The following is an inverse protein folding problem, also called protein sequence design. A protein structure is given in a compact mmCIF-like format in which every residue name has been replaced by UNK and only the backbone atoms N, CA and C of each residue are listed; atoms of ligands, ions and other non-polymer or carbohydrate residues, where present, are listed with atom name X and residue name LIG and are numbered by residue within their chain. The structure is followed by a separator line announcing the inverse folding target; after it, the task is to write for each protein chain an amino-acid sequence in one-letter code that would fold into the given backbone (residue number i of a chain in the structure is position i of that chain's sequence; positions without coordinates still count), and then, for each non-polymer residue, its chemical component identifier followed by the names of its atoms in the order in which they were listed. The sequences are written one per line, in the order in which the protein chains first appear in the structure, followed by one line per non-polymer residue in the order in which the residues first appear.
data_IF_454003201874
#
_entry.id   IF_454003201874
#
_cell.length_a   1.000
_cell.length_b   1.000
_cell.length_c   1.000
_cell.angle_alpha   90.00
_cell.angle_beta   90.00
_cell.angle_gamma   90.00
#
_symmetry.space_group_name_H-M   'P 1'
#
loop_
_entity.id
_entity.type
_entity.pdbx_description
1 polymer ?
#
# COMPACT_ATOMS: atom_id res chain seq x y z
N UNK A 1 63.02 10.21 32.11
CA UNK A 1 62.40 10.62 33.70
C UNK A 1 60.97 10.86 32.54
N UNK A 2 60.54 10.17 32.70
CA UNK A 2 58.92 10.46 32.17
C UNK A 2 58.06 10.82 32.94
N UNK A 3 57.12 12.36 32.44
CA UNK A 3 56.22 12.91 33.35
C UNK A 3 55.16 11.84 33.87
N UNK A 4 54.14 11.79 34.90
CA UNK A 4 53.29 11.17 35.38
C UNK A 4 52.10 11.76 34.73
N UNK A 5 51.12 10.95 33.32
CA UNK A 5 50.08 11.87 32.82
C UNK A 5 49.15 12.49 34.01
N UNK A 6 48.66 13.38 34.15
CA UNK A 6 47.33 14.09 34.89
C UNK A 6 45.99 13.38 34.28
N UNK A 7 45.11 12.62 35.01
CA UNK A 7 43.95 11.48 34.19
C UNK A 7 43.12 12.76 35.05
N UNK A 8 42.76 13.06 33.55
CA UNK A 8 41.50 14.48 33.10
C UNK A 8 40.12 13.74 33.37
N UNK A 9 38.99 14.16 34.31
CA UNK A 9 37.81 13.81 34.36
C UNK A 9 36.86 14.28 32.66
N UNK A 10 36.17 13.75 32.34
CA UNK A 10 34.94 13.97 31.23
C UNK A 10 33.86 15.12 31.41
N UNK A 11 34.08 15.58 32.65
CA UNK A 11 33.37 16.44 33.05
C UNK A 11 33.63 17.55 34.48
N UNK A 12 32.71 18.70 33.94
CA UNK A 12 33.71 19.66 35.60
C UNK A 12 32.73 19.20 36.72
N UNK A 13 33.66 19.03 37.78
CA UNK A 13 32.93 18.37 39.06
C UNK A 13 31.73 19.38 39.38
N UNK A 14 31.03 18.78 40.33
CA UNK A 14 29.94 19.08 40.90
C UNK A 14 29.49 20.75 41.24
N UNK A 15 30.90 20.89 42.20
CA UNK A 15 31.31 22.34 42.94
C UNK A 15 31.17 23.54 42.18
N UNK A 16 31.84 22.89 40.66
CA UNK A 16 32.28 24.00 39.82
C UNK A 16 31.30 24.77 38.93
N UNK A 17 30.50 23.00 38.48
CA UNK A 17 29.14 23.30 38.11
C UNK A 17 28.12 24.28 38.47
N UNK A 18 27.80 24.05 39.70
CA UNK A 18 27.01 24.54 40.64
C UNK A 18 27.42 25.88 40.54
N UNK A 19 28.15 26.61 40.60
CA UNK A 19 28.78 27.80 40.99
C UNK A 19 28.95 28.51 39.24
N UNK A 20 29.31 27.81 38.45
CA UNK A 20 29.49 28.40 36.80
C UNK A 20 30.48 28.50 36.73
N UNK A 21 31.75 27.96 37.38
CA UNK A 21 32.95 28.45 37.00
C UNK A 21 33.63 27.19 36.01
N UNK A 22 34.96 28.15 35.40
CA UNK A 22 35.89 27.06 35.01
C UNK A 22 36.16 25.68 35.36
N UNK A 23 36.07 24.83 35.32
CA UNK A 23 37.40 23.28 36.26
C UNK A 23 37.98 23.07 35.82
N UNK A 24 39.11 22.53 35.49
CA UNK A 24 40.21 22.45 35.25
C UNK A 24 40.44 20.68 34.94
N UNK A 25 39.07 19.70 35.95
CA UNK A 25 38.86 18.70 35.68
C UNK A 25 40.04 17.22 35.97
N UNK A 26 41.58 17.71 37.24
CA UNK A 26 42.14 16.51 37.34
C UNK A 26 42.12 16.14 38.49
N UNK A 27 41.98 14.74 38.17
CA UNK A 27 41.51 13.72 39.53
C UNK A 27 42.79 13.87 40.21
N UNK A 28 42.05 13.30 41.75
CA UNK A 28 40.41 13.29 42.47
C UNK A 28 40.30 14.82 42.43
N UNK A 29 40.72 15.95 42.73
CA UNK A 29 40.29 17.20 43.34
C UNK A 29 40.63 18.30 41.84
N UNK A 30 39.63 19.25 41.08
CA UNK A 30 40.61 19.80 40.47
C UNK A 30 41.19 21.13 40.96
N UNK A 31 42.33 22.19 40.13
CA UNK A 31 42.99 23.02 40.78
C UNK A 31 42.21 24.11 41.54
N UNK A 32 40.86 24.41 41.16
CA UNK A 32 39.85 25.09 41.81
C UNK A 32 39.41 25.07 42.69
N UNK A 33 39.02 24.02 42.83
CA UNK A 33 38.25 23.42 43.95
C UNK A 33 39.47 23.25 45.30
N UNK A 34 40.86 22.86 44.89
CA UNK A 34 42.09 22.41 45.69
C UNK A 34 42.33 23.41 46.12
N UNK A 35 42.49 25.31 45.37
CA UNK A 35 42.77 26.18 45.33
C UNK A 35 41.92 26.48 46.95
N UNK A 36 40.92 26.45 46.64
CA UNK A 36 39.64 27.36 47.45
C UNK A 36 39.29 26.34 49.00
N UNK A 37 39.92 25.46 48.72
CA UNK A 37 39.52 24.56 49.69
C UNK A 37 37.90 23.80 50.12
N UNK A 38 37.94 23.68 48.72
CA UNK A 38 36.51 22.77 49.01
C UNK A 38 35.76 21.24 48.11
N UNK A 39 34.85 21.16 48.86
CA UNK A 39 34.72 19.41 48.46
C UNK A 39 34.64 19.34 46.99
N UNK A 40 35.29 18.38 46.44
CA UNK A 40 35.79 18.10 44.55
C UNK A 40 34.93 16.75 44.47
N UNK A 41 33.61 16.91 44.07
CA UNK A 41 33.08 15.71 43.44
C UNK A 41 32.79 15.19 42.10
N UNK A 42 33.42 14.21 41.12
CA UNK A 42 33.01 14.00 40.62
C UNK A 42 31.84 12.89 40.25
N UNK A 43 30.52 12.64 39.93
CA UNK A 43 30.01 11.84 40.28
C UNK A 43 30.50 10.30 39.28
N UNK A 44 30.18 9.22 39.69
CA UNK A 44 30.44 7.97 38.87
C UNK A 44 29.42 8.26 37.61
N UNK A 45 30.44 7.34 36.59
CA UNK A 45 29.54 7.09 35.57
C UNK A 45 28.33 6.12 35.79
N UNK A 46 27.22 6.64 36.72
CA UNK A 46 25.85 6.25 36.52
C UNK A 46 25.07 6.48 35.69
N UNK A 47 25.21 6.12 34.41
CA UNK A 47 24.08 5.04 32.93
C UNK A 47 22.61 5.31 34.07
N UNK A 48 21.78 6.74 33.47
CA UNK A 48 20.45 7.07 34.24
C UNK A 48 19.56 5.67 34.01
N UNK A 49 18.89 5.15 35.29
CA UNK A 49 17.75 4.23 35.28
C UNK A 49 16.79 4.83 34.51
N UNK A 50 17.07 5.53 34.63
CA UNK A 50 15.46 6.28 34.01
C UNK A 50 15.88 6.79 32.41
N UNK A 51 16.50 6.81 31.55
CA UNK A 51 17.06 6.41 30.86
C UNK A 51 16.94 5.61 29.70
N UNK A 52 17.39 3.96 30.13
CA UNK A 52 17.21 3.08 29.67
C UNK A 52 16.39 2.25 29.18
N UNK A 53 15.04 2.43 30.53
CA UNK A 53 13.46 2.28 30.04
C UNK A 53 13.01 2.71 29.08
N UNK A 54 13.26 3.88 28.49
CA UNK A 54 12.12 4.72 27.68
C UNK A 54 12.90 4.81 26.40
N UNK A 55 14.00 4.82 26.31
CA UNK A 55 15.00 4.98 25.16
C UNK A 55 15.18 3.40 24.00
N UNK A 56 14.78 2.18 25.17
CA UNK A 56 14.90 0.73 24.12
C UNK A 56 13.46 0.84 23.30
N UNK A 57 11.79 1.26 24.54
CA UNK A 57 11.03 0.67 24.17
C UNK A 57 10.27 1.62 22.81
N UNK A 58 11.17 3.31 22.91
CA UNK A 58 10.96 3.93 22.06
C UNK A 58 11.50 3.42 20.66
N UNK A 59 12.88 2.92 20.65
CA UNK A 59 13.70 2.46 19.71
C UNK A 59 12.93 1.14 18.76
N UNK A 60 12.31 0.52 19.43
CA UNK A 60 12.09 -0.94 18.86
C UNK A 60 10.65 -0.76 17.80
N UNK A 61 9.75 0.26 17.77
CA UNK A 61 8.50 0.47 17.15
C UNK A 61 7.97 1.32 16.75
N UNK A 62 9.55 2.00 16.14
CA UNK A 62 9.52 3.96 15.52
C UNK A 62 9.93 3.52 14.21
N UNK A 63 9.61 3.66 13.11
CA UNK A 63 10.11 3.46 11.84
C UNK A 63 10.98 4.46 11.65
N UNK A 64 12.06 3.64 10.54
CA UNK A 64 13.21 4.53 10.44
C UNK A 64 13.16 6.19 10.06
N UNK A 65 12.69 7.20 10.26
CA UNK A 65 12.64 8.25 8.72
C UNK A 65 13.84 8.54 8.38
N UNK A 66 15.03 8.45 8.63
CA UNK A 66 15.83 7.97 7.15
C UNK A 66 15.42 7.23 6.10
N UNK A 67 14.78 6.33 6.08
CA UNK A 67 14.26 6.20 4.56
C UNK A 67 13.34 7.18 4.15
N UNK A 68 12.80 8.05 4.20
CA UNK A 68 12.11 9.14 3.79
C UNK A 68 13.08 10.59 3.30
N UNK A 69 14.29 10.43 4.63
CA UNK A 69 14.50 11.49 4.55
C UNK A 69 16.36 11.69 3.79
N UNK A 70 16.67 10.30 3.57
CA UNK A 70 17.93 10.19 2.83
C UNK A 70 18.16 8.29 2.40
N UNK A 71 17.67 7.99 1.51
CA UNK A 71 17.19 6.93 0.98
C UNK A 71 18.63 6.86 0.57
N UNK A 72 19.38 7.28 0.07
CA UNK A 72 21.01 6.84 -0.45
C UNK A 72 21.71 6.18 1.02
N UNK A 73 21.80 6.90 2.35
CA UNK A 73 22.47 6.81 3.30
C UNK A 73 21.78 5.51 3.74
N UNK A 74 20.67 5.52 3.87
CA UNK A 74 19.46 4.14 4.29
C UNK A 74 19.77 2.76 3.37
N UNK A 75 20.03 2.85 2.00
CA UNK A 75 20.37 1.86 1.33
C UNK A 75 22.19 1.56 1.54
N UNK A 76 22.83 2.85 1.56
CA UNK A 76 23.98 2.45 1.71
C UNK A 76 23.98 1.55 3.15
N UNK A 77 23.99 1.87 4.16
CA UNK A 77 23.92 1.08 5.33
C UNK A 77 23.71 -0.02 5.53
N UNK A 78 22.57 -0.51 4.32
CA UNK A 78 21.84 -1.83 4.30
C UNK A 78 20.63 -1.70 5.52
N UNK A 79 20.09 -0.69 5.50
CA UNK A 79 19.15 -0.83 6.91
C UNK A 79 17.83 -1.27 6.64
N UNK A 80 17.25 -2.12 7.46
CA UNK A 80 16.29 -3.10 7.25
C UNK A 80 15.19 -2.52 7.99
N UNK A 81 13.67 -1.84 7.70
CA UNK A 81 12.53 -1.41 8.09
C UNK A 81 12.67 -3.11 9.22
N UNK A 82 12.50 -2.27 10.66
CA UNK A 82 11.72 -3.72 11.56
C UNK A 82 10.46 -3.71 10.92
N UNK A 83 10.08 -5.19 11.23
CA UNK A 83 8.51 -5.66 10.99
C UNK A 83 7.68 -5.31 12.79
N UNK A 84 6.96 -4.39 13.00
CA UNK A 84 6.38 -4.33 14.15
C UNK A 84 5.64 -4.88 14.36
N UNK A 85 5.41 -5.63 15.75
CA UNK A 85 4.56 -6.82 16.45
C UNK A 85 3.59 -5.59 16.60
N UNK A 86 2.19 -5.71 15.93
CA UNK A 86 0.91 -5.63 15.77
C UNK A 86 0.11 -6.11 16.61
N UNK A 87 -0.86 -5.47 17.67
CA UNK A 87 -1.69 -5.70 17.94
C UNK A 87 -2.97 -4.81 17.90
N UNK A 88 -3.76 -5.74 17.67
CA UNK A 88 -5.75 -4.98 16.95
C UNK A 88 -6.12 -5.25 18.41
N UNK A 89 -7.34 -3.83 19.16
CA UNK A 89 -7.91 -4.03 19.81
C UNK A 89 -8.94 -5.37 19.45
N UNK A 90 -8.99 -6.16 20.58
CA UNK A 90 -10.67 -6.87 20.46
C UNK A 90 -11.43 -6.78 19.83
N UNK A 91 -11.77 -5.09 19.87
CA UNK A 91 -13.36 -5.27 18.77
C UNK A 91 -13.45 -5.54 17.83
N UNK A 92 -12.08 -5.49 16.98
CA UNK A 92 -11.73 -5.65 15.44
C UNK A 92 -12.08 -7.55 14.88
N UNK A 93 -11.63 -8.16 15.94
CA UNK A 93 -11.21 -9.77 15.89
C UNK A 93 -12.86 -10.25 16.17
N UNK A 94 -13.44 -9.47 17.40
CA UNK A 94 -15.02 -9.90 17.39
C UNK A 94 -16.17 -9.94 16.36
N UNK A 95 -15.77 -8.61 16.09
CA UNK A 95 -16.67 -8.20 14.36
C UNK A 95 -16.11 -9.19 13.05
N UNK A 96 -15.38 -9.69 13.70
CA UNK A 96 -15.30 -11.04 12.20
C UNK A 96 -16.88 -11.86 12.28
N UNK A 97 -16.87 -12.17 13.79
CA UNK A 97 -18.15 -12.97 14.30
C UNK A 97 -17.63 -14.77 14.20
N UNK A 98 -18.26 -15.80 14.43
CA UNK A 98 -18.13 -17.01 14.29
C UNK A 98 -17.39 -17.35 12.68
N UNK A 99 -16.41 -18.63 12.54
CA UNK A 99 -16.03 -19.32 11.83
C UNK A 99 -16.56 -19.11 10.91
N UNK A 100 -17.72 -19.71 10.83
CA UNK A 100 -18.67 -19.92 9.68
C UNK A 100 -19.21 -18.49 9.06
N UNK A 101 -19.21 -17.66 9.51
CA UNK A 101 -19.89 -16.35 9.51
C UNK A 101 -18.55 -15.46 8.71
N UNK A 102 -17.02 -16.14 9.03
CA UNK A 102 -16.03 -15.22 8.42
C UNK A 102 -15.60 -16.40 7.32
N UNK A 103 -16.34 -17.42 7.18
CA UNK A 103 -16.09 -18.20 5.89
C UNK A 103 -17.33 -17.69 4.86
N UNK A 104 -18.15 -17.32 5.49
CA UNK A 104 -19.81 -17.41 4.63
C UNK A 104 -19.24 -15.79 3.86
N UNK A 105 -18.54 -14.95 4.28
CA UNK A 105 -18.14 -13.15 4.33
C UNK A 105 -16.82 -13.50 2.78
N UNK A 106 -16.04 -14.49 3.78
CA UNK A 106 -15.02 -14.39 2.51
C UNK A 106 -15.45 -15.14 1.02
N UNK A 107 -16.07 -16.46 1.12
CA UNK A 107 -17.12 -16.87 0.14
C UNK A 107 -17.71 -16.02 -0.90
N UNK A 108 -18.83 -15.31 -0.20
CA UNK A 108 -18.85 -14.23 -0.67
C UNK A 108 -18.52 -12.91 -1.50
N UNK A 109 -17.30 -12.66 -0.78
CA UNK A 109 -16.32 -12.32 -1.93
C UNK A 109 -15.72 -12.55 -2.88
N UNK A 110 -15.53 -13.76 -2.45
CA UNK A 110 -14.74 -14.29 -4.13
C UNK A 110 -15.46 -14.63 -4.57
N UNK A 111 -17.49 -14.81 -4.80
CA UNK A 111 -18.03 -14.79 -5.34
C UNK A 111 -18.41 -13.14 -6.50
N UNK A 112 -18.24 -12.41 -5.73
CA UNK A 112 -18.87 -11.12 -5.82
C UNK A 112 -18.36 -10.03 -6.14
N UNK A 113 -16.87 -10.16 -5.57
CA UNK A 113 -16.14 -8.84 -5.72
C UNK A 113 -15.12 -9.03 -6.72
N UNK A 114 -14.02 -10.55 -6.16
CA UNK A 114 -12.93 -10.69 -6.85
C UNK A 114 -13.62 -10.97 -8.16
N UNK A 115 -14.10 -11.39 -8.94
CA UNK A 115 -14.63 -11.44 -10.42
C UNK A 115 -13.96 -9.84 -11.32
N UNK A 116 -14.40 -8.71 -10.22
CA UNK A 116 -14.29 -7.97 -10.62
C UNK A 116 -12.78 -7.05 -10.45
N UNK A 117 -12.45 -6.86 -9.08
CA UNK A 117 -11.13 -6.93 -8.30
C UNK A 117 -10.63 -8.01 -8.27
N UNK A 118 -9.61 -8.33 -9.22
CA UNK A 118 -9.20 -9.87 -7.99
C UNK A 118 -7.26 -9.17 -7.61
N UNK A 119 -7.77 -8.91 -6.48
CA UNK A 119 -6.47 -8.46 -5.78
C UNK A 119 -5.70 -9.51 -4.76
N UNK A 120 -6.61 -10.55 -4.41
CA UNK A 120 -6.05 -11.35 -3.37
C UNK A 120 -6.36 -12.75 -3.91
N UNK A 121 -5.25 -13.54 -3.26
CA UNK A 121 -5.15 -14.79 -3.71
C UNK A 121 -5.92 -15.55 -2.82
N UNK A 122 -6.57 -16.20 -3.88
CA UNK A 122 -7.65 -17.23 -3.22
C UNK A 122 -7.32 -18.15 -2.42
N UNK A 123 -6.20 -18.76 -3.21
CA UNK A 123 -6.01 -19.98 -2.46
C UNK A 123 -4.81 -20.15 -0.74
N UNK A 124 -4.16 -18.58 -1.23
CA UNK A 124 -3.76 -17.96 -0.09
C UNK A 124 -4.42 -18.05 1.41
N UNK A 125 -5.57 -17.37 0.73
CA UNK A 125 -6.96 -16.49 1.80
C UNK A 125 -7.26 -18.24 2.46
N UNK A 126 -7.81 -19.27 1.73
CA UNK A 126 -8.25 -20.45 2.36
C UNK A 126 -7.14 -21.48 2.96
N UNK A 127 -5.85 -20.67 3.04
CA UNK A 127 -4.82 -21.80 3.80
C UNK A 127 -4.50 -21.25 4.55
N UNK A 128 -5.05 -19.90 4.86
CA UNK A 128 -4.48 -19.11 6.26
C UNK A 128 -6.06 -19.09 7.11
N UNK A 129 -7.16 -19.42 6.52
CA UNK A 129 -8.28 -19.90 7.13
C UNK A 129 -8.58 -21.25 7.59
N UNK A 130 -8.06 -21.95 6.90
CA UNK A 130 -7.69 -23.50 7.51
C UNK A 130 -6.93 -23.57 9.31
N UNK A 131 -6.32 -22.38 8.84
CA UNK A 131 -5.54 -22.86 10.38
C UNK A 131 -6.25 -21.83 11.52
N UNK A 132 -6.09 -21.94 12.69
CA UNK A 132 -6.30 -21.38 13.72
C UNK A 132 -6.76 -20.12 13.83
N UNK A 133 -7.79 -19.37 13.87
CA UNK A 133 -8.70 -18.22 14.13
C UNK A 133 -8.02 -17.26 15.19
N UNK A 134 -7.46 -17.98 16.19
CA UNK A 134 -7.04 -17.68 17.75
C UNK A 134 -6.23 -16.88 17.25
N UNK A 135 -5.30 -17.06 16.17
CA UNK A 135 -3.64 -16.63 15.76
C UNK A 135 -4.15 -15.83 14.59
N UNK A 136 -5.17 -15.35 13.90
CA UNK A 136 -5.25 -14.44 13.07
C UNK A 136 -4.26 -13.17 12.95
N UNK A 137 -3.47 -13.06 12.24
CA UNK A 137 -2.36 -11.51 11.95
C UNK A 137 -3.24 -10.67 11.77
N UNK A 138 -2.96 -9.65 12.68
CA UNK A 138 -3.48 -8.00 12.10
C UNK A 138 -3.69 -7.53 10.99
N UNK A 139 -3.00 -7.72 9.81
CA UNK A 139 -3.21 -7.56 8.74
C UNK A 139 -4.43 -8.18 8.01
N UNK A 140 -4.65 -9.52 8.61
CA UNK A 140 -5.69 -10.41 8.11
C UNK A 140 -7.39 -10.27 8.45
N UNK A 141 -6.92 -9.53 9.75
CA UNK A 141 -8.11 -9.33 10.25
C UNK A 141 -9.05 -8.04 9.59
N UNK A 142 -7.90 -7.02 9.18
CA UNK A 142 -8.20 -5.52 8.42
C UNK A 142 -8.79 -6.20 7.11
N UNK A 143 -8.23 -7.20 6.35
CA UNK A 143 -8.47 -7.51 4.97
C UNK A 143 -9.54 -8.12 5.27
N UNK A 144 -10.37 -9.27 6.40
CA UNK A 144 -11.39 -9.51 6.79
C UNK A 144 -12.52 -8.56 6.68
N UNK A 145 -12.21 -7.42 7.70
CA UNK A 145 -13.51 -6.57 7.70
C UNK A 145 -13.37 -5.75 6.87
N UNK A 146 -12.68 -5.37 5.56
CA UNK A 146 -12.99 -4.97 4.36
C UNK A 146 -13.73 -5.63 3.12
N UNK A 147 -13.56 -7.15 3.20
CA UNK A 147 -14.74 -8.23 2.28
C UNK A 147 -15.96 -8.06 3.13
N UNK A 148 -16.12 -8.56 4.66
CA UNK A 148 -17.20 -8.45 5.08
C UNK A 148 -18.18 -6.99 4.84
N UNK A 149 -17.41 -6.17 5.00
CA UNK A 149 -18.33 -4.60 4.08
C UNK A 149 -19.09 -5.10 2.94
N UNK A 150 -18.43 -5.83 2.23
CA UNK A 150 -19.10 -5.81 1.02
C UNK A 150 -19.99 -7.04 1.11
N UNK A 151 -20.84 -7.78 1.86
CA UNK A 151 -21.61 -8.49 2.09
C UNK A 151 -22.86 -8.43 2.76
N UNK A 152 -22.75 -7.02 3.81
CA UNK A 152 -23.88 -7.08 4.65
C UNK A 152 -24.89 -5.95 4.11
N UNK A 153 -24.85 -5.54 2.66
CA UNK A 153 -25.86 -4.51 1.96
C UNK A 153 -26.96 -4.84 2.14
N UNK A 154 -27.68 -4.55 2.51
CA UNK A 154 -29.20 -5.21 2.06
C UNK A 154 -30.25 -4.05 1.24
N UNK A 155 -29.42 -3.02 0.71
CA UNK A 155 -29.55 -1.99 0.07
C UNK A 155 -30.63 -0.84 0.29
N UNK A 156 -31.40 -1.30 1.58
CA UNK A 156 -32.28 -0.38 2.11
C UNK A 156 -31.29 0.11 3.58
N UNK A 157 -30.16 -0.05 4.06
CA UNK A 157 -29.37 0.60 5.03
C UNK A 157 -28.65 1.67 4.21
N UNK A 158 -28.37 2.79 4.91
CA UNK A 158 -27.52 4.18 4.54
C UNK A 158 -25.91 3.40 4.31
N UNK A 159 -25.21 3.92 3.22
CA UNK A 159 -24.13 3.40 2.88
C UNK A 159 -22.89 3.17 3.87
N UNK A 160 -23.16 4.16 5.08
CA UNK A 160 -21.96 4.01 5.88
C UNK A 160 -22.48 3.25 6.67
N UNK A 161 -21.91 2.10 6.94
CA UNK A 161 -22.59 0.85 8.13
C UNK A 161 -21.12 0.80 9.10
N UNK A 162 -21.82 -0.15 9.86
CA UNK A 162 -20.71 0.18 11.49
C UNK A 162 -19.53 -0.61 10.95
N UNK A 163 -20.10 -1.91 10.04
CA UNK A 163 -18.42 -2.64 9.65
C UNK A 163 -17.84 -1.67 8.93
N UNK A 164 -18.39 -0.49 7.67
CA UNK A 164 -17.58 0.28 7.54
C UNK A 164 -16.89 1.20 8.25
N UNK A 165 -17.17 1.75 8.71
CA UNK A 165 -16.58 2.79 10.19
C UNK A 165 -15.66 1.80 10.89
N UNK A 166 -15.68 0.79 11.06
CA UNK A 166 -15.08 0.01 12.03
C UNK A 166 -13.64 -1.03 10.80
N UNK A 167 -13.78 -1.12 9.81
CA UNK A 167 -12.89 -1.15 8.83
C UNK A 167 -11.56 0.17 8.39
N UNK A 168 -12.63 1.74 8.29
CA UNK A 168 -11.61 2.81 8.56
C UNK A 168 -10.75 2.79 9.89
N UNK A 169 -11.84 2.77 10.66
CA UNK A 169 -10.75 2.76 12.06
C UNK A 169 -10.00 1.95 11.86
N UNK A 170 -9.99 0.13 11.71
CA UNK A 170 -8.86 -0.47 11.62
C UNK A 170 -7.71 -0.49 10.84
N UNK A 171 -7.99 0.00 9.53
CA UNK A 171 -7.05 0.73 8.63
C UNK A 171 -5.98 2.14 9.04
N UNK A 172 -6.35 2.93 10.16
CA UNK A 172 -6.22 4.37 10.66
C UNK A 172 -5.07 3.35 11.77
N UNK A 173 -5.84 2.06 13.16
CA UNK A 173 -5.00 2.15 13.63
C UNK A 173 -3.54 1.06 13.46
N UNK A 174 -4.17 0.06 12.23
CA UNK A 174 -2.81 -0.36 11.57
C UNK A 174 -1.80 0.36 11.53
N UNK A 175 -2.29 1.61 10.19
CA UNK A 175 -0.96 2.50 9.93
C UNK A 175 -0.19 3.28 11.21
N UNK A 176 -0.75 3.47 12.35
CA UNK A 176 -0.43 4.39 13.47
C UNK A 176 0.74 2.70 14.19
N UNK A 177 -0.09 1.99 14.12
CA UNK A 177 1.27 0.92 14.75
C UNK A 177 2.17 0.28 13.34
N UNK A 178 2.81 1.26 12.37
CA UNK A 178 3.91 1.13 11.09
C UNK A 178 3.50 -0.77 10.73
N UNK A 179 2.19 -1.16 10.52
CA UNK A 179 1.69 -2.60 9.78
C UNK A 179 1.73 -1.80 8.25
N UNK A 180 3.18 -1.89 7.45
CA UNK A 180 2.54 -1.59 6.06
C UNK A 180 2.60 -3.05 5.68
N UNK A 181 2.03 -3.70 4.72
CA UNK A 181 2.07 -5.29 4.60
C UNK A 181 0.97 -4.46 2.56
N UNK A 182 1.54 -5.94 1.80
CA UNK A 182 0.61 -6.01 0.67
C UNK A 182 -0.76 -6.21 0.93
N UNK A 183 -1.44 -6.62 2.44
CA UNK A 183 -2.66 -6.84 2.80
C UNK A 183 -3.81 -5.59 3.27
N UNK A 184 -2.33 -4.45 3.85
CA UNK A 184 -3.05 -3.19 4.59
C UNK A 184 -3.98 -2.57 2.75
N UNK A 185 -2.98 -2.30 1.69
CA UNK A 185 -3.10 -1.92 0.20
C UNK A 185 -4.35 -2.68 -0.18
N UNK A 186 -4.45 -3.94 -0.02
CA UNK A 186 -5.69 -4.59 -0.75
C UNK A 186 -6.56 -4.49 -0.24
N UNK A 187 -6.97 -4.29 1.62
CA UNK A 187 -7.78 -4.01 2.07
C UNK A 187 -8.63 -2.47 1.91
N UNK A 188 -7.29 -1.40 2.16
CA UNK A 188 -7.78 0.11 1.86
C UNK A 188 -8.40 -0.22 0.08
N UNK A 189 -8.15 -0.76 -0.72
CA UNK A 189 -8.27 -0.69 -1.69
C UNK A 189 -10.20 -0.84 -2.00
N UNK A 190 -10.11 -2.26 -1.22
CA UNK A 190 -11.77 -3.22 -1.39
C UNK A 190 -12.39 -1.71 -0.38
N UNK A 191 -12.14 -0.87 0.76
CA UNK A 191 -12.31 0.28 1.22
C UNK A 191 -12.51 1.03 0.27
N UNK A 192 -11.71 1.62 -0.86
CA UNK A 192 -11.92 2.76 -1.60
C UNK A 192 -13.13 2.48 -2.92
N UNK A 193 -13.06 1.34 -3.08
CA UNK A 193 -13.91 0.68 -4.20
C UNK A 193 -15.36 0.44 -3.08
N UNK A 194 -15.64 0.40 -2.05
CA UNK A 194 -16.69 0.11 -1.22
C UNK A 194 -17.42 1.72 -1.12
N UNK A 195 -16.24 2.94 -1.05
CA UNK A 195 -16.42 4.13 -0.75
C UNK A 195 -16.86 4.75 -2.42
N UNK A 196 -16.44 4.20 -3.40
CA UNK A 196 -16.40 4.60 -4.80
C UNK A 196 -17.96 4.00 -5.30
N UNK A 197 -17.97 3.12 -5.15
CA UNK A 197 -19.80 2.12 -5.57
C UNK A 197 -21.13 2.86 -4.95
N UNK A 198 -20.69 3.18 -3.63
CA UNK A 198 -21.33 3.99 -2.83
C UNK A 198 -21.28 5.46 -2.66
N UNK A 199 -20.97 5.57 -3.37
CA UNK A 199 -21.25 7.39 -3.96
C UNK A 199 -20.42 8.31 -2.38
N UNK A 200 -19.81 7.79 -1.55
CA UNK A 200 -19.24 8.46 -0.17
C UNK A 200 -18.17 9.50 -0.91
N UNK A 201 -18.24 10.38 -1.53
CA UNK A 201 -17.29 11.36 -1.54
C UNK A 201 -17.17 12.64 -0.35
N UNK A 202 -16.29 12.80 0.21
CA UNK A 202 -15.08 13.07 -0.88
C UNK A 202 -13.65 12.24 -0.21
N UNK A 203 -14.39 11.16 0.78
CA UNK A 203 -13.87 10.09 1.13
C UNK A 203 -13.07 8.90 0.15
N UNK A 204 -13.88 8.82 -0.72
CA UNK A 204 -13.59 8.04 -1.97
C UNK A 204 -12.14 7.95 -2.94
N UNK A 205 -12.35 9.72 -3.20
CA UNK A 205 -11.33 10.63 -3.87
C UNK A 205 -9.86 10.34 -2.92
N UNK A 206 -10.25 10.63 -1.51
CA UNK A 206 -8.62 10.49 -0.57
C UNK A 206 -8.14 9.68 -0.32
N UNK A 207 -9.41 8.22 -0.30
CA UNK A 207 -8.54 7.01 0.15
C UNK A 207 -8.13 6.33 -1.14
N UNK A 208 -8.23 6.96 -2.51
CA UNK A 208 -7.63 6.16 -3.14
C UNK A 208 -6.18 7.02 -3.33
N UNK A 209 -6.24 8.06 -3.33
CA UNK A 209 -5.25 9.02 -3.15
C UNK A 209 -4.26 8.20 -2.14
N UNK A 210 -4.67 8.02 -0.87
CA UNK A 210 -3.67 7.31 0.05
C UNK A 210 -3.19 5.51 -0.20
N UNK A 211 -4.34 4.99 -1.24
CA UNK A 211 -3.90 3.85 -2.05
C UNK A 211 -2.52 4.04 -2.51
N UNK A 212 -2.60 5.14 -3.75
CA UNK A 212 -1.67 5.32 -4.43
C UNK A 212 -0.15 5.71 -3.57
N UNK A 213 -0.31 6.49 -2.22
CA UNK A 213 0.40 6.84 -1.44
C UNK A 213 1.65 5.32 -0.38
N UNK A 214 0.52 4.20 -0.61
CA UNK A 214 0.64 2.74 0.41
C UNK A 214 1.71 1.93 -0.91
N UNK A 215 1.05 2.34 -1.86
CA UNK A 215 1.87 1.61 -2.94
C UNK A 215 2.77 2.02 -3.32
N UNK A 216 3.45 3.38 -3.31
CA UNK A 216 4.48 4.37 -3.64
C UNK A 216 5.62 3.77 -2.25
N UNK A 217 5.19 4.03 -1.30
CA UNK A 217 6.17 3.83 0.13
C UNK A 217 6.14 2.80 -0.07
N UNK A 218 5.55 1.51 -0.08
CA UNK A 218 5.99 -0.04 -0.33
C UNK A 218 6.68 -0.36 -1.21
N UNK A 219 6.85 0.18 -2.50
CA UNK A 219 7.85 0.12 -3.46
C UNK A 219 7.09 -0.51 -4.47
N UNK A 220 5.73 -0.86 -4.44
CA UNK A 220 4.67 -1.80 -5.21
C UNK A 220 4.96 -1.42 -6.71
N UNK A 221 4.75 0.21 -6.65
CA UNK A 221 4.81 0.67 -8.03
C UNK A 221 5.77 0.46 -8.89
N UNK A 222 7.48 0.13 -8.54
CA UNK A 222 8.62 0.22 -9.35
C UNK A 222 9.43 -0.72 -8.71
N UNK A 223 9.28 -1.95 -9.21
CA UNK A 223 9.83 -3.17 -8.50
C UNK A 223 11.72 -3.09 -8.67
N UNK A 224 11.72 -2.61 -9.44
CA UNK A 224 13.06 -2.57 -9.90
C UNK A 224 14.14 -1.13 -9.46
N UNK A 225 13.84 0.06 -9.86
CA UNK A 225 14.17 1.09 -9.39
C UNK A 225 13.52 2.22 -8.34
N UNK A 226 12.90 1.38 -7.67
CA UNK A 226 12.08 2.45 -6.40
C UNK A 226 12.63 2.46 -5.40
N UNK A 227 12.42 3.28 -4.04
CA UNK A 227 12.80 2.80 -2.71
C UNK A 227 12.04 1.68 -2.23
N UNK A 228 12.45 0.55 -1.53
CA UNK A 228 11.91 -0.53 -1.13
C UNK A 228 11.75 -0.79 0.39
N UNK A 229 10.32 -0.95 0.65
CA UNK A 229 10.09 -0.75 2.14
C UNK A 229 10.69 -2.70 2.57
N UNK A 230 10.02 -3.39 1.56
CA UNK A 230 10.21 -4.80 2.04
C UNK A 230 10.95 -5.75 1.14
N UNK A 231 12.06 -6.68 1.54
CA UNK A 231 12.27 -7.26 0.44
C UNK A 231 11.33 -7.69 -0.82
N UNK A 232 12.03 -8.15 -1.57
CA UNK A 232 11.48 -8.81 -3.07
C UNK A 232 10.42 -10.00 -2.45
N UNK A 233 9.35 -9.94 -2.85
CA UNK A 233 8.30 -11.08 -3.13
C UNK A 233 8.48 -12.75 -2.77
N UNK A 234 8.48 -13.41 -1.92
CA UNK A 234 8.84 -14.72 -1.21
C UNK A 234 8.41 -15.91 -2.38
N UNK A 235 7.40 -15.31 -2.93
CA UNK A 235 6.43 -16.56 -3.91
C UNK A 235 6.00 -15.21 -4.84
N UNK A 236 6.33 -16.37 -6.00
CA UNK A 236 5.55 -15.67 -7.72
C UNK A 236 4.09 -15.49 -7.21
N UNK A 237 3.00 -15.72 -6.18
CA UNK A 237 2.04 -15.24 -5.81
C UNK A 237 1.79 -14.01 -5.57
N UNK A 238 2.61 -13.75 -4.30
CA UNK A 238 2.90 -12.39 -3.56
C UNK A 238 3.51 -11.46 -4.98
N UNK A 239 4.05 -11.65 -5.87
CA UNK A 239 4.00 -10.72 -6.39
C UNK A 239 3.26 -10.56 -7.33
N UNK A 240 2.42 -11.26 -7.98
CA UNK A 240 1.27 -11.05 -8.77
C UNK A 240 0.10 -10.21 -7.84
N UNK A 241 -0.32 -10.50 -6.69
CA UNK A 241 -0.98 -9.94 -5.59
C UNK A 241 -0.48 -8.54 -5.46
N UNK A 242 0.77 -8.38 -5.33
CA UNK A 242 1.39 -6.88 -5.23
C UNK A 242 1.18 -6.15 -6.77
N UNK A 243 1.19 -7.01 -7.65
CA UNK A 243 1.18 -6.19 -9.12
C UNK A 243 -0.63 -6.00 -9.91
N UNK A 244 -1.47 -7.20 -9.13
CA UNK A 244 -2.84 -6.73 -9.15
C UNK A 244 -3.09 -5.84 -8.44
N UNK A 245 -2.76 -5.62 -6.77
CA UNK A 245 -3.13 -4.22 -6.35
C UNK A 245 -2.60 -3.20 -7.08
N UNK A 246 -1.74 -2.97 -7.66
CA UNK A 246 -1.14 -1.71 -8.13
C UNK A 246 -2.02 -1.19 -9.24
N UNK A 247 -2.43 -2.42 -9.92
CA UNK A 247 -2.80 -1.85 -10.93
C UNK A 247 -4.60 -1.28 -10.79
N UNK A 248 -4.68 -2.23 -9.71
CA UNK A 248 -6.11 -1.27 -9.15
C UNK A 248 -6.03 -0.49 -8.29
N UNK A 249 -4.78 0.05 -7.82
CA UNK A 249 -4.57 1.42 -7.32
C UNK A 249 -4.73 2.57 -9.03
N UNK A 250 -4.25 2.13 -10.40
CA UNK A 250 -4.36 2.72 -11.32
C UNK A 250 -5.76 2.79 -11.70
N UNK A 251 -6.40 1.63 -11.57
CA UNK A 251 -7.68 1.79 -11.96
C UNK A 251 -8.76 2.95 -10.99
N UNK A 252 -8.50 2.53 -10.12
CA UNK A 252 -9.72 3.45 -9.17
C UNK A 252 -8.89 4.85 -9.10
N UNK A 253 -7.53 5.29 -9.33
CA UNK A 253 -7.27 6.73 -9.31
C UNK A 253 -8.35 7.48 -10.96
N UNK A 254 -7.44 6.51 -11.63
CA UNK A 254 -8.27 7.40 -13.35
C UNK A 254 -9.62 7.26 -12.96
N UNK A 255 -10.31 6.01 -12.36
CA UNK A 255 -11.92 6.25 -12.07
C UNK A 255 -12.42 7.58 -11.55
N UNK A 256 -11.83 7.82 -10.46
CA UNK A 256 -11.78 8.96 -9.06
C UNK A 256 -12.22 10.56 -9.90
N UNK A 257 -10.97 10.15 -10.85
CA UNK A 257 -11.15 11.71 -11.56
C UNK A 257 -11.68 11.75 -12.84
N UNK A 258 -12.39 11.00 -13.55
CA UNK A 258 -13.78 10.76 -14.06
C UNK A 258 -14.69 12.31 -13.98
N UNK A 259 -14.50 13.38 -14.99
CA UNK A 259 -15.04 14.27 -15.01
C UNK A 259 -14.96 15.24 -13.56
N UNK A 260 -13.99 15.28 -13.12
CA UNK A 260 -13.01 15.95 -11.84
C UNK A 260 -12.40 17.26 -12.41
N UNK A 261 -12.25 17.71 -13.67
CA UNK A 261 -11.65 18.35 -14.44
C UNK A 261 -10.38 18.63 -14.36
N UNK A 262 -9.60 19.45 -14.10
CA UNK A 262 -7.69 19.35 -13.88
C UNK A 262 -7.26 18.97 -12.92
N UNK A 263 -8.07 18.04 -12.23
CA UNK A 263 -7.29 17.01 -10.90
C UNK A 263 -6.39 16.30 -11.22
N UNK A 264 -5.25 16.94 -10.77
CA UNK A 264 -4.14 15.43 -10.69
C UNK A 264 -4.40 14.16 -10.02
N UNK A 265 -4.20 13.27 -11.20
CA UNK A 265 -4.02 11.59 -10.63
C UNK A 265 -2.85 11.51 -9.37
N UNK A 266 -3.22 10.80 -8.65
CA UNK A 266 -2.50 10.13 -7.37
C UNK A 266 -0.89 9.29 -7.86
N UNK A 267 -0.89 8.48 -8.59
CA UNK A 267 -0.56 7.97 -9.17
C UNK A 267 0.40 7.91 -10.56
N UNK A 268 1.75 7.53 -11.10
CA UNK A 268 1.74 7.78 -12.54
C UNK A 268 1.24 6.96 -13.68
N UNK A 269 1.30 7.47 -14.84
CA UNK A 269 0.71 6.52 -15.51
C UNK A 269 1.97 5.08 -15.87
N UNK A 270 0.70 4.12 -16.12
CA UNK A 270 1.75 2.76 -16.47
C UNK A 270 2.89 2.74 -17.41
N UNK A 271 4.01 2.41 -17.24
CA UNK A 271 4.59 2.08 -18.82
C UNK A 271 4.40 1.52 -19.65
N UNK A 272 4.75 2.05 -20.77
CA UNK A 272 5.24 0.71 -22.10
C UNK A 272 5.37 -0.55 -21.72
N UNK A 273 6.10 -0.72 -20.96
CA UNK A 273 6.64 -2.02 -20.47
C UNK A 273 6.22 -2.60 -19.74
N UNK A 274 5.46 -2.17 -19.00
CA UNK A 274 4.89 -2.43 -16.95
C UNK A 274 4.05 -3.63 -18.01
N UNK A 275 4.06 -4.66 -16.63
CA UNK A 275 3.68 -6.39 -17.25
C UNK A 275 2.41 -5.96 -16.39
N UNK A 276 0.83 -6.67 -17.18
CA UNK A 276 -0.41 -6.78 -16.98
C UNK A 276 -0.22 -8.05 -16.09
N UNK A 277 -1.52 -7.89 -15.23
CA UNK A 277 -1.55 -9.22 -14.28
C UNK A 277 -1.98 -10.04 -15.37
N UNK A 278 -1.88 -11.42 -14.62
CA UNK A 278 -1.50 -12.73 -15.88
C UNK A 278 -2.96 -12.92 -15.77
N UNK A 279 -2.86 -14.28 -16.05
CA UNK A 279 -4.50 -15.13 -16.20
C UNK A 279 -5.30 -15.41 -14.78
N UNK A 280 -6.34 -15.28 -15.02
CA UNK A 280 -7.00 -15.81 -14.20
C UNK A 280 -7.35 -17.08 -13.55
N UNK A 281 -7.57 -17.60 -14.30
CA UNK A 281 -7.49 -19.29 -14.31
C UNK A 281 -6.40 -19.88 -14.07
N UNK A 282 -5.37 -19.62 -14.52
CA UNK A 282 -3.77 -20.22 -13.80
C UNK A 282 -3.50 -19.48 -12.23
N UNK A 283 -3.86 -18.13 -12.32
CA UNK A 283 -3.65 -17.62 -10.80
C UNK A 283 -4.43 -18.16 -9.63
N UNK A 284 -5.97 -18.69 -10.12
CA UNK A 284 -6.35 -19.64 -9.14
C UNK A 284 -6.41 -21.00 -8.96
N UNK A 285 -5.73 -21.76 -10.00
CA UNK A 285 -5.26 -22.86 -9.71
C UNK A 285 -3.17 -22.61 -9.25
N UNK A 286 -2.74 -21.46 -8.97
CA UNK A 286 -1.56 -21.33 -8.25
C UNK A 286 -0.05 -21.88 -8.81
N UNK A 287 -0.73 -22.04 -10.68
CA UNK A 287 -0.13 -22.89 -11.39
C UNK A 287 1.21 -21.79 -11.88
N UNK A 288 2.27 -21.53 -11.66
CA UNK A 288 3.18 -20.92 -12.28
C UNK A 288 3.45 -21.41 -13.81
N UNK A 289 2.60 -20.11 -14.57
CA UNK A 289 2.16 -19.96 -15.87
C UNK A 289 3.85 -20.01 -16.72
N UNK A 290 4.04 -20.46 -17.85
CA UNK A 290 5.26 -20.64 -19.02
C UNK A 290 4.78 -19.58 -19.85
N UNK A 291 3.79 -18.78 -19.45
CA UNK A 291 3.02 -18.35 -20.51
C UNK A 291 3.87 -16.91 -20.41
N UNK A 292 4.05 -16.37 -21.49
CA UNK A 292 5.11 -15.19 -21.72
C UNK A 292 4.02 -14.11 -21.30
N UNK A 293 4.99 -13.43 -20.45
CA UNK A 293 4.14 -11.86 -19.66
C UNK A 293 3.72 -10.89 -20.64
N UNK A 294 2.41 -10.42 -20.65
CA UNK A 294 1.96 -9.27 -21.29
C UNK A 294 2.57 -7.89 -21.38
N UNK A 295 2.48 -6.99 -21.76
CA UNK A 295 3.14 -5.94 -21.80
C UNK A 295 1.97 -4.88 -21.49
N UNK A 296 1.39 -3.72 -21.22
CA UNK A 296 0.35 -3.25 -21.20
C UNK A 296 0.45 -2.39 -22.93
N UNK A 297 1.22 -2.29 -23.95
CA UNK A 297 1.01 -1.97 -25.10
C UNK A 297 0.84 -2.64 -26.16
N UNK A 298 1.02 -4.39 -25.66
CA UNK A 298 0.47 -5.14 -26.37
C UNK A 298 -0.97 -4.60 -26.90
N UNK A 299 -0.57 -5.32 -28.63
CA UNK A 299 -1.55 -5.32 -29.36
C UNK A 299 -2.98 -6.12 -28.37
N UNK A 300 -4.71 -6.13 -28.77
CA UNK A 300 -5.36 -7.14 -28.45
C UNK A 300 -5.49 -8.02 -29.32
N UNK A 301 -4.80 -8.16 -30.33
CA UNK A 301 -4.89 -9.32 -31.28
C UNK A 301 -4.08 -10.59 -29.68
N UNK A 302 -3.48 -10.75 -28.60
CA UNK A 302 -3.35 -11.56 -28.01
C UNK A 302 -4.25 -11.50 -26.90
N UNK A 303 -4.74 -12.44 -26.63
CA UNK A 303 -5.79 -13.20 -25.78
C UNK A 303 -5.43 -12.37 -24.42
N UNK A 304 -6.19 -12.10 -23.62
CA UNK A 304 -5.79 -11.44 -22.52
C UNK A 304 -6.65 -12.10 -21.48
N UNK A 305 -6.59 -11.64 -20.09
CA UNK A 305 -7.45 -11.94 -18.28
C UNK A 305 -8.57 -10.89 -18.54
N UNK A 306 -9.43 -10.87 -18.52
CA UNK A 306 -10.64 -9.99 -18.30
C UNK A 306 -10.04 -8.84 -17.00
N UNK A 307 -8.72 -9.22 -16.28
CA UNK A 307 -8.87 -7.84 -15.55
C UNK A 307 -6.94 -7.26 -16.23
N UNK A 308 -6.81 -7.80 -16.79
CA UNK A 308 -5.59 -7.06 -17.80
C UNK A 308 -6.33 -6.36 -18.71
N UNK A 309 -7.37 -6.62 -19.46
CA UNK A 309 -8.17 -5.97 -20.57
C UNK A 309 -8.74 -4.62 -19.87
N UNK A 310 -8.98 -4.89 -18.28
CA UNK A 310 -9.81 -3.87 -17.64
C UNK A 310 -8.02 -2.94 -17.46
N UNK A 311 -6.72 -3.31 -16.85
CA UNK A 311 -5.51 -2.43 -16.80
C UNK A 311 -5.34 -1.94 -18.48
N UNK A 312 -5.72 -2.99 -19.02
CA UNK A 312 -5.09 -2.04 -20.48
C UNK A 312 -6.63 -0.65 -21.00
N UNK A 313 -7.64 -0.92 -20.22
CA UNK A 313 -8.84 -0.16 -20.63
C UNK A 313 -8.32 1.23 -19.66
N UNK A 314 -7.69 0.94 -18.80
CA UNK A 314 -7.46 2.14 -17.79
C UNK A 314 -6.24 3.16 -18.14
N UNK A 315 -5.29 2.02 -18.89
CA UNK A 315 -4.25 3.26 -19.50
C UNK A 315 -4.63 3.66 -20.69
N UNK A 316 -5.30 3.10 -21.40
CA UNK A 316 -5.75 3.91 -22.09
C UNK A 316 -6.49 5.46 -21.53
N UNK A 317 -7.85 5.03 -21.30
CA UNK A 317 -8.36 5.95 -20.14
C UNK A 317 -7.62 7.50 -19.85
N UNK A 318 -6.62 6.82 -19.31
CA UNK A 318 -5.29 7.92 -18.26
C UNK A 318 -4.88 8.48 -19.62
N UNK A 319 -4.30 8.51 -21.31
CA UNK A 319 -4.29 9.31 -21.92
C UNK A 319 -5.28 10.20 -22.84
N UNK A 320 -6.61 9.81 -22.65
CA UNK A 320 -7.31 10.62 -22.44
C UNK A 320 -7.91 11.43 -21.36
N UNK A 321 -7.80 11.04 -20.58
CA UNK A 321 -8.05 12.07 -19.29
C UNK A 321 -6.54 13.31 -19.54
N UNK A 322 -5.33 13.02 -19.79
CA UNK A 322 -4.39 13.79 -19.75
C UNK A 322 -4.92 15.04 -21.28
N UNK A 323 -5.36 14.37 -21.62
CA UNK A 323 -5.76 15.23 -23.15
C UNK A 323 -6.37 15.65 -23.39
N UNK A 324 -7.50 15.46 -22.61
CA UNK A 324 -8.55 16.52 -22.05
C UNK A 324 -8.37 17.35 -21.31
N UNK A 325 -7.34 17.13 -20.32
CA UNK A 325 -7.16 18.20 -19.22
C UNK A 325 -5.72 19.19 -19.57
N UNK A 326 -5.48 18.71 -20.36
CA UNK A 326 -3.83 19.68 -21.15
C UNK A 326 -4.22 20.67 -21.81
N UNK A 327 -4.07 21.72 -21.31
CA UNK A 327 -3.67 22.66 -22.15
C UNK A 327 -3.18 22.86 -23.47
N UNK A 328 -3.42 23.27 -24.52
CA UNK A 328 -3.05 23.48 -25.89
C UNK A 328 -2.56 24.32 -26.45
N UNK A 329 -1.45 24.52 -26.97
CA UNK A 329 -0.97 26.15 -28.00
C UNK A 329 -1.53 25.71 -29.67
N UNK A 330 -1.15 24.58 -29.83
CA UNK A 330 -1.61 23.57 -31.48
C UNK A 330 -2.97 23.38 -31.48
N UNK A 331 -3.62 23.99 -31.26
CA UNK A 331 -5.55 23.29 -31.85
C UNK A 331 -4.81 21.86 -32.70
N UNK A 332 -4.31 22.23 -34.05
CA UNK A 332 -4.64 21.21 -35.25
C UNK A 332 -3.71 20.12 -34.27
N UNK A 333 -2.23 20.09 -33.88
CA UNK A 333 -2.25 18.92 -33.38
C UNK A 333 -2.70 18.23 -32.20
N UNK A 334 -3.45 19.25 -31.78
CA UNK A 334 -4.77 18.50 -30.43
C UNK A 334 -6.00 17.80 -31.00
N UNK A 335 -6.15 18.37 -32.06
CA UNK A 335 -7.34 17.91 -32.82
C UNK A 335 -6.86 16.20 -32.91
N UNK A 336 -5.88 16.24 -33.82
CA UNK A 336 -5.04 14.90 -34.62
C UNK A 336 -5.28 13.48 -33.84
N UNK A 337 -4.33 14.34 -32.22
CA UNK A 337 -4.32 13.20 -30.80
C UNK A 337 -5.59 12.87 -30.39
N UNK A 338 -6.18 13.26 -30.39
CA UNK A 338 -7.94 13.41 -30.31
C UNK A 338 -8.52 12.66 -31.28
N UNK A 339 -8.31 12.36 -32.43
CA UNK A 339 -8.62 11.46 -33.56
C UNK A 339 -8.02 10.23 -33.20
N UNK A 340 -6.56 10.16 -32.48
CA UNK A 340 -6.13 9.07 -32.79
C UNK A 340 -6.33 8.37 -31.61
N UNK A 341 -6.38 8.98 -30.36
CA UNK A 341 -7.05 8.05 -29.10
C UNK A 341 -8.55 7.48 -29.11
N UNK A 342 -9.07 8.18 -30.29
CA UNK A 342 -10.64 7.85 -30.32
C UNK A 342 -10.49 6.70 -31.14
N UNK A 343 -9.89 6.38 -32.19
CA UNK A 343 -9.62 5.07 -33.35
C UNK A 343 -9.36 4.01 -32.36
N UNK A 344 -8.50 4.41 -31.62
CA UNK A 344 -6.97 3.44 -30.67
C UNK A 344 -8.20 2.82 -29.51
N UNK A 345 -9.71 3.52 -28.82
CA UNK A 345 -10.53 3.34 -28.02
C UNK A 345 -11.31 2.33 -28.88
N UNK A 346 -11.72 2.34 -30.02
CA UNK A 346 -12.65 2.20 -30.51
C UNK A 346 -12.61 0.61 -31.20
N UNK A 347 -10.94 0.62 -31.58
CA UNK A 347 -10.17 -0.55 -32.13
C UNK A 347 -10.56 -1.75 -30.98
N UNK A 348 -10.15 -0.78 -29.91
CA UNK A 348 -9.77 -1.67 -28.48
C UNK A 348 -11.32 -2.36 -28.02
N UNK A 349 -11.92 -1.24 -28.00
CA UNK A 349 -13.39 -1.73 -27.32
C UNK A 349 -14.06 -2.84 -28.06
N UNK A 350 -14.07 -3.05 -29.75
CA UNK A 350 -14.26 -3.83 -30.26
C UNK A 350 -13.43 -5.21 -30.54
N UNK A 351 -12.58 -5.31 -30.24
CA UNK A 351 -11.93 -6.41 -29.64
C UNK A 351 -11.95 -7.12 -28.29
N UNK A 352 -12.35 -6.52 -27.25
CA UNK A 352 -13.09 -6.62 -26.04
C UNK A 352 -14.10 -7.57 -26.75
N UNK A 353 -15.16 -6.71 -27.19
CA UNK A 353 -16.58 -7.10 -27.53
C UNK A 353 -16.43 -8.40 -28.40
N UNK A 354 -15.33 -8.54 -29.66
CA UNK A 354 -15.16 -9.82 -29.85
C UNK A 354 -14.77 -11.20 -29.11
N UNK A 355 -13.78 -10.89 -28.19
CA UNK A 355 -13.47 -11.41 -27.30
C UNK A 355 -14.98 -12.33 -26.09
N UNK A 356 -15.65 -11.05 -25.83
CA UNK A 356 -17.00 -11.66 -25.29
C UNK A 356 -18.24 -12.11 -25.53
N UNK A 357 -18.14 -12.00 -27.21
CA UNK A 357 -19.16 -13.21 -28.24
C UNK A 357 -18.59 -14.29 -28.28
N UNK A 358 -17.27 -14.74 -28.37
CA UNK A 358 -16.18 -16.16 -28.30
C UNK A 358 -16.54 -17.11 -27.17
N UNK A 359 -16.64 -16.22 -25.85
CA UNK A 359 -17.12 -16.80 -24.57
C UNK A 359 -18.88 -17.01 -24.28
N UNK A 360 -19.65 -16.03 -24.99
CA UNK A 360 -20.91 -16.41 -24.92
C UNK A 360 -21.40 -17.47 -25.52
N UNK A 361 -20.19 -17.98 -26.37
CA UNK A 361 -20.63 -19.34 -27.63
C UNK A 361 -19.98 -20.40 -26.65
N UNK A 362 -19.75 -20.47 -25.61
CA UNK A 362 -19.28 -21.48 -25.47
C UNK A 362 -19.30 -21.51 -23.94
N UNK A 363 -19.69 -20.63 -22.96
CA UNK A 363 -20.34 -21.36 -21.96
C UNK A 363 -21.73 -20.24 -21.40
N UNK A 364 -22.75 -21.20 -20.78
CA UNK A 364 -23.91 -20.14 -19.79
C UNK A 364 -23.86 -19.97 -18.53
N UNK A 365 -22.38 -19.07 -18.22
CA UNK A 365 -22.15 -18.67 -17.01
C UNK A 365 -21.80 -17.31 -16.98
N UNK A 366 -22.52 -16.16 -16.76
CA UNK A 366 -22.91 -15.11 -16.33
C UNK A 366 -21.83 -14.48 -15.80
N UNK A 367 -20.89 -14.59 -15.14
CA UNK A 367 -20.15 -14.19 -13.61
C UNK A 367 -18.87 -14.15 -14.64
N UNK A 368 -18.52 -15.08 -15.89
CA UNK A 368 -17.26 -15.10 -16.14
C UNK A 368 -17.57 -13.58 -17.24
N UNK A 369 -18.75 -13.52 -17.69
CA UNK A 369 -19.28 -12.95 -19.14
C UNK A 369 -19.30 -11.02 -18.14
N UNK A 370 -19.74 -10.98 -17.22
CA UNK A 370 -19.56 -9.90 -16.33
C UNK A 370 -17.86 -9.23 -15.95
N UNK A 371 -16.81 -9.73 -16.40
CA UNK A 371 -15.70 -9.84 -15.96
C UNK A 371 -15.06 -8.71 -16.88
N UNK A 372 -15.42 -8.68 -17.90
CA UNK A 372 -14.90 -8.02 -19.20
C UNK A 372 -16.01 -6.56 -19.23
N UNK A 373 -17.42 -6.16 -18.60
CA UNK A 373 -18.02 -5.30 -18.16
C UNK A 373 -16.88 -3.97 -17.75
N UNK A 374 -16.35 -4.25 -16.99
CA UNK A 374 -15.44 -2.77 -16.18
C UNK A 374 -14.62 -2.69 -17.50
N UNK A 375 -13.63 -3.11 -18.33
CA UNK A 375 -13.37 -2.70 -19.87
C UNK A 375 -13.91 -1.90 -20.56
N UNK A 376 -15.05 -2.71 -21.13
CA UNK A 376 -15.96 -2.16 -21.98
C UNK A 376 -16.21 -0.51 -20.96
N UNK A 377 -16.79 -0.28 -20.14
CA UNK A 377 -17.22 0.27 -19.59
C UNK A 377 -16.17 1.80 -19.33
N UNK A 378 -15.55 0.98 -19.25
CA UNK A 378 -13.76 2.24 -19.41
C UNK A 378 -13.99 2.48 -20.70
N UNK A 379 -13.73 1.91 -22.00
CA UNK A 379 -13.71 2.30 -23.00
C UNK A 379 -14.98 3.21 -23.16
N UNK A 380 -16.22 3.10 -23.08
CA UNK A 380 -17.58 3.86 -23.44
C UNK A 380 -17.27 5.25 -22.48
N UNK A 381 -16.92 5.52 -21.42
CA UNK A 381 -16.32 6.52 -20.51
C UNK A 381 -15.27 7.34 -20.98
N UNK A 382 -14.57 6.68 -21.84
CA UNK A 382 -13.29 7.43 -22.57
C UNK A 382 -13.73 7.63 -24.11
N UNK A 383 -14.94 7.20 -24.64
CA UNK A 383 -15.16 8.02 -25.83
C UNK A 383 -15.96 9.49 -25.83
#
# INVERSE_FOLDING_TARGET
MSDPVDELAPQACVSCREKKRKCSREVPVCSLCRRNRRPCHYPPKTASPFAESSESYIRQNTFPAIFFLDLYTFNKRRSVIPAPTITLPDKYYKALGSREQLHYHVDNYFSMIHPILPIVSKLRIYHQLSKSLDALDADLVLLFLAMQMHCERDGHNPPRTEIYDLAKQCCLHAEQSNMFSPRLLQASLLIAMYEVGNAIYPAAYLTVGHCARLGHVMGINNTKDGPQMFSKPESWAEAEERRRAWWAVIMLDRYVTLGGGNRPFACSDANPGDLLPMDEESWEKGEPTLIQPLVVSEYTAVRASPFARTSQASHLLSHVLRHVNDGYEDVKFHYEEAIQLHRTIDTFSLAISHELNDIKGAVRDWTHTCSHFTAMAICYSAQ
#
